data_IF_967204547293
#
_entry.id   IF_967204547293
#
_cell.length_a   1.000
_cell.length_b   1.000
_cell.length_c   1.000
_cell.angle_alpha   90.00
_cell.angle_beta   90.00
_cell.angle_gamma   90.00
#
_symmetry.space_group_name_H-M   'P 1'
#
loop_
_entity.id
_entity.type
_entity.pdbx_description
1 polymer ?
#
# COMPACT_ATOMS: atom_id res chain seq x y z
N UNK A 1 16.78 17.02 1.96
CA UNK A 1 16.58 17.33 1.14
C UNK A 1 15.62 16.57 -0.28
N UNK A 2 15.67 15.28 0.35
CA UNK A 2 14.86 13.85 -0.26
C UNK A 2 13.06 14.05 0.36
N UNK A 3 13.28 14.81 1.99
CA UNK A 3 12.04 14.75 2.11
C UNK A 3 11.03 15.47 1.50
N UNK A 4 11.30 16.85 1.12
CA UNK A 4 10.41 17.41 1.13
C UNK A 4 9.78 17.31 -0.82
N UNK A 5 10.57 16.38 -1.52
CA UNK A 5 10.50 16.06 -3.30
C UNK A 5 8.92 15.24 -2.79
N UNK A 6 8.95 14.31 -1.78
CA UNK A 6 8.08 12.96 -1.55
C UNK A 6 7.20 13.35 -1.06
N UNK A 7 7.06 14.63 0.07
CA UNK A 7 5.88 15.26 0.65
C UNK A 7 4.58 14.79 0.09
N UNK A 8 4.01 15.66 -0.70
CA UNK A 8 2.93 15.31 -1.25
C UNK A 8 2.45 13.91 -1.76
N UNK A 9 3.61 12.77 -2.52
CA UNK A 9 3.43 11.50 -2.91
C UNK A 9 3.19 10.75 -1.61
N UNK A 10 3.79 10.75 -0.44
CA UNK A 10 4.14 10.22 0.90
C UNK A 10 2.79 10.82 1.67
N UNK A 11 1.85 11.71 1.51
CA UNK A 11 1.10 12.18 2.10
C UNK A 11 0.07 11.50 1.46
N UNK A 12 -0.76 11.87 0.39
CA UNK A 12 -1.50 10.86 -0.41
C UNK A 12 -1.59 9.65 -0.06
N UNK A 13 -0.44 8.96 -0.32
CA UNK A 13 -0.14 7.03 -0.24
C UNK A 13 -0.71 6.73 1.62
N UNK A 14 -0.02 8.06 2.50
CA UNK A 14 -0.72 7.79 3.97
C UNK A 14 -2.55 8.11 3.98
N UNK A 15 -2.95 8.14 3.46
CA UNK A 15 -4.15 8.82 3.23
C UNK A 15 -4.62 7.85 2.43
N UNK A 16 -4.26 6.86 1.50
CA UNK A 16 -5.11 5.87 0.89
C UNK A 16 -5.07 6.15 -0.22
N UNK A 17 -4.76 7.67 -0.73
CA UNK A 17 -5.25 8.43 -2.48
C UNK A 17 -4.28 8.19 -3.40
N UNK A 18 -4.31 6.69 -3.76
CA UNK A 18 -3.50 6.44 -5.03
C UNK A 18 -3.54 7.52 -6.30
N UNK A 19 -4.57 8.43 -6.68
CA UNK A 19 -5.06 9.10 -7.64
C UNK A 19 -4.32 10.53 -7.06
N UNK A 20 -4.45 10.71 -6.19
CA UNK A 20 -3.73 12.42 -5.80
C UNK A 20 -2.06 11.85 -5.69
N UNK A 21 -2.16 10.72 -5.59
CA UNK A 21 -0.68 10.43 -5.23
C UNK A 21 0.54 10.71 -6.66
N UNK A 22 0.21 10.80 -7.81
CA UNK A 22 0.81 11.53 -9.12
C UNK A 22 1.79 10.29 -9.18
N UNK A 23 1.79 9.02 -9.04
CA UNK A 23 2.34 8.04 -9.46
C UNK A 23 2.67 7.61 -11.11
N UNK A 24 3.53 6.85 -11.33
CA UNK A 24 3.78 7.15 -12.61
C UNK A 24 3.21 5.75 -12.85
N UNK A 25 3.17 5.06 -14.17
CA UNK A 25 2.24 3.79 -14.67
C UNK A 25 3.11 2.32 -13.70
N UNK A 26 4.11 2.23 -13.86
CA UNK A 26 4.80 1.15 -13.07
C UNK A 26 4.36 1.03 -11.17
N UNK A 27 4.50 2.24 -10.91
CA UNK A 27 4.12 2.14 -9.62
C UNK A 27 2.35 2.20 -9.13
N UNK A 28 2.32 2.55 -9.89
CA UNK A 28 0.52 2.82 -9.92
C UNK A 28 0.00 0.73 -10.00
N UNK A 29 0.38 0.53 -11.15
CA UNK A 29 0.10 -0.93 -10.94
C UNK A 29 0.45 -1.96 -10.33
N UNK A 30 1.75 -1.65 -9.28
CA UNK A 30 2.30 -2.21 -8.60
C UNK A 30 1.41 -2.14 -7.83
N UNK A 31 0.47 -0.74 -7.04
CA UNK A 31 -0.06 -0.65 -5.80
C UNK A 31 -1.26 -0.95 -5.94
N UNK A 32 -2.15 -1.04 -7.29
CA UNK A 32 -3.22 -1.34 -7.37
C UNK A 32 -3.39 -2.84 -7.33
N UNK A 33 -2.19 -3.49 -7.51
CA UNK A 33 -2.09 -5.11 -7.24
C UNK A 33 -1.82 -5.57 -5.86
N UNK A 34 -1.07 -4.72 -5.16
CA UNK A 34 -1.08 -4.45 -3.96
C UNK A 34 -2.62 -4.50 -3.01
N UNK A 35 -3.36 -3.55 -3.50
CA UNK A 35 -4.56 -3.04 -3.22
C UNK A 35 -5.83 -4.38 -3.23
N UNK A 36 -5.54 -5.03 -4.29
CA UNK A 36 -6.12 -6.43 -4.48
C UNK A 36 -6.09 -7.81 -3.49
N UNK A 37 -4.50 -7.39 -3.41
CA UNK A 37 -4.21 -9.12 -2.18
C UNK A 37 -5.23 -8.15 -1.12
N UNK A 38 -4.78 -7.19 -0.31
CA UNK A 38 -5.38 -6.39 0.72
C UNK A 38 -6.79 -6.55 0.70
N UNK A 39 -7.46 -6.50 -0.67
CA UNK A 39 -9.51 -6.58 -0.14
C UNK A 39 -9.89 -8.27 -1.20
N UNK A 40 -9.18 -8.09 -1.71
CA UNK A 40 -9.56 -9.54 -2.88
C UNK A 40 -8.61 -10.16 -3.74
N UNK A 41 -7.49 -10.86 -2.48
CA UNK A 41 -6.74 -11.71 -3.04
C UNK A 41 -7.11 -12.39 -4.03
N UNK A 42 -7.95 -13.01 -3.99
CA UNK A 42 -8.65 -14.48 -4.96
C UNK A 42 -9.33 -13.77 -5.83
N UNK A 43 -8.91 -12.74 -6.27
CA UNK A 43 -9.20 -12.09 -7.75
C UNK A 43 -8.11 -11.96 -8.27
N UNK A 44 -6.32 -11.71 -7.93
CA UNK A 44 -5.18 -11.90 -8.08
C UNK A 44 -4.98 -12.98 -9.33
N UNK A 45 -5.19 -11.98 -10.73
CA UNK A 45 -5.01 -13.15 -12.03
C UNK A 45 -3.57 -13.36 -13.09
N UNK A 46 -3.18 -14.16 -13.77
CA UNK A 46 -2.31 -14.23 -14.49
C UNK A 46 -1.70 -12.87 -15.51
N UNK A 47 -3.04 -12.68 -15.92
CA UNK A 47 -3.15 -11.18 -16.63
C UNK A 47 -2.63 -9.58 -16.03
N UNK A 48 -2.61 -10.08 -14.79
CA UNK A 48 -2.54 -8.78 -13.92
C UNK A 48 -1.05 -8.59 -13.27
N UNK A 49 -0.22 -10.28 -12.93
CA UNK A 49 0.90 -10.27 -13.14
C UNK A 49 1.28 -9.72 -14.23
N UNK A 50 1.14 -10.39 -15.66
CA UNK A 50 1.64 -10.09 -17.12
C UNK A 50 2.06 -8.86 -16.80
N UNK A 51 0.29 -7.64 -16.43
CA UNK A 51 1.01 -6.23 -16.81
C UNK A 51 1.70 -5.79 -15.75
N UNK A 52 2.27 -6.10 -15.13
CA UNK A 52 3.76 -5.93 -13.98
C UNK A 52 4.37 -6.14 -14.87
N UNK A 53 4.80 -7.04 -15.31
CA UNK A 53 6.30 -7.93 -15.82
C UNK A 53 6.40 -6.90 -17.50
N UNK A 54 5.27 -6.37 -18.23
CA UNK A 54 5.46 -5.64 -18.68
C UNK A 54 5.17 -3.90 -18.88
N UNK A 55 5.01 -3.93 -17.89
CA UNK A 55 5.64 -2.37 -17.27
C UNK A 55 7.58 -2.44 -16.26
N UNK A 56 7.73 -3.48 -16.13
CA UNK A 56 8.91 -3.61 -16.27
C UNK A 56 9.40 -4.05 -14.72
N UNK A 57 8.50 -4.71 -14.09
CA UNK A 57 8.78 -5.22 -12.97
C UNK A 57 9.34 -6.87 -12.94
N UNK A 58 10.15 -7.35 -12.33
CA UNK A 58 10.93 -8.69 -12.12
C UNK A 58 9.68 -10.07 -11.58
N UNK A 59 9.64 -11.10 -11.65
CA UNK A 59 9.51 -11.75 -10.74
C UNK A 59 9.56 -11.31 -9.38
N UNK A 60 10.54 -11.63 -8.94
CA UNK A 60 11.06 -11.70 -7.61
C UNK A 60 10.58 -10.39 -7.19
N UNK A 61 10.44 -9.48 -7.97
CA UNK A 61 9.63 -7.82 -7.22
C UNK A 61 8.31 -7.98 -7.11
N UNK A 62 7.49 -9.21 -8.08
CA UNK A 62 6.16 -9.04 -7.45
C UNK A 62 6.62 -9.86 -6.77
N UNK A 63 6.58 -10.95 -6.70
CA UNK A 63 6.67 -11.64 -5.06
C UNK A 63 7.02 -11.40 -4.22
N UNK A 64 8.02 -10.34 -3.98
CA UNK A 64 7.87 -9.42 -2.56
C UNK A 64 7.44 -8.33 -2.43
N UNK A 65 6.40 -7.80 -3.39
CA UNK A 65 5.25 -7.35 -2.89
C UNK A 65 4.16 -7.87 -2.40
N UNK A 66 4.32 -9.32 -3.07
CA UNK A 66 2.71 -9.88 -2.32
C UNK A 66 3.22 -10.59 -1.20
N UNK A 67 4.21 -10.84 -0.68
CA UNK A 67 4.72 -11.23 0.44
C UNK A 67 4.56 -9.93 1.44
N UNK A 68 5.26 -8.71 1.37
CA UNK A 68 4.74 -7.84 1.85
C UNK A 68 3.31 -7.53 1.77
N UNK A 69 2.18 -7.24 1.14
CA UNK A 69 1.20 -6.88 1.28
C UNK A 69 0.58 -7.66 1.85
N UNK A 70 0.75 -9.00 1.86
CA UNK A 70 -0.01 -10.10 3.01
C UNK A 70 0.61 -10.42 4.49
N UNK A 71 1.85 -10.03 4.49
CA UNK A 71 2.44 -9.67 5.74
C UNK A 71 1.88 -8.52 6.49
N UNK A 72 1.75 -7.54 6.03
CA UNK A 72 1.10 -6.24 6.39
C UNK A 72 -0.60 -6.16 6.61
N UNK A 73 -1.19 -7.16 6.03
CA UNK A 73 -2.50 -7.64 5.88
C UNK A 73 -2.67 -8.23 7.35
N UNK A 74 -2.10 -9.55 8.06
CA UNK A 74 -1.81 -9.86 8.58
C UNK A 74 -1.71 -8.82 10.36
N UNK A 75 -0.69 -8.13 10.14
CA UNK A 75 0.10 -7.37 11.09
C UNK A 75 -1.33 -6.53 11.64
N UNK A 76 -1.98 -5.49 10.91
CA UNK A 76 -3.28 -4.77 10.45
C UNK A 76 -4.30 -5.59 11.42
N UNK A 77 -4.52 -6.45 10.67
CA UNK A 77 -5.61 -7.49 11.60
C UNK A 77 -5.16 -7.92 13.01
N UNK A 78 -4.36 -8.36 13.39
CA UNK A 78 -4.18 -8.62 14.46
C UNK A 78 -4.05 -6.83 15.37
N UNK A 79 -3.47 -6.22 14.84
CA UNK A 79 -3.42 -4.27 15.30
C UNK A 79 -5.02 -4.11 16.02
N UNK A 80 -5.54 -4.40 14.96
CA UNK A 80 -6.97 -4.26 14.95
C UNK A 80 -8.11 -5.13 16.14
N UNK A 81 -7.55 -6.58 16.39
CA UNK A 81 -8.33 -7.61 16.95
C UNK A 81 -7.88 -6.94 18.13
N UNK A 82 -6.43 -6.33 18.56
CA UNK A 82 -6.31 -6.06 19.92
C UNK A 82 -6.14 -4.45 20.24
N UNK A 83 -6.66 -3.90 19.14
CA UNK A 83 -6.86 -2.65 19.52
C UNK A 83 -5.72 -1.51 19.62
N UNK A 84 -4.87 -2.21 18.89
CA UNK A 84 -3.17 -1.93 18.86
C UNK A 84 -2.95 -0.07 18.10
N UNK A 85 -2.96 0.75 19.04
CA UNK A 85 -3.07 2.09 18.21
C UNK A 85 -1.27 2.20 18.32
N UNK A 86 -0.70 3.39 16.61
CA UNK A 86 0.48 3.68 17.12
C UNK A 86 0.76 4.88 18.12
N UNK A 87 1.71 4.85 18.53
CA UNK A 87 2.57 6.06 19.49
C UNK A 87 2.20 6.90 18.89
N UNK A 88 1.88 7.89 19.85
CA UNK A 88 1.98 9.25 18.92
C UNK A 88 3.07 10.39 18.11
N UNK A 89 3.57 9.76 19.10
CA UNK A 89 5.36 10.14 18.46
C UNK A 89 5.76 9.70 16.38
N UNK A 90 5.11 8.86 16.63
CA UNK A 90 5.05 8.31 14.91
C UNK A 90 3.90 9.25 14.02
N UNK A 91 2.48 9.78 15.03
CA UNK A 91 1.46 10.14 14.57
C UNK A 91 1.61 11.79 14.81
N UNK A 92 2.79 12.87 14.68
CA UNK A 92 2.73 14.17 14.96
C UNK A 92 1.76 15.18 14.37
N UNK A 93 0.95 14.22 13.41
CA UNK A 93 0.14 15.26 12.32
C UNK A 93 -0.85 14.70 12.48
N UNK A 94 -1.07 13.42 13.54
CA UNK A 94 -2.29 12.69 13.29
C UNK A 94 -2.54 11.23 13.05
N UNK A 95 -3.27 10.60 13.24
CA UNK A 95 -3.45 9.13 12.44
C UNK A 95 -4.32 9.46 11.35
N UNK A 96 -3.83 9.14 9.90
CA UNK A 96 -4.26 9.09 8.52
C UNK A 96 -5.63 8.59 8.85
N UNK A 97 -6.38 8.92 7.54
CA UNK A 97 -7.58 8.69 7.02
C UNK A 97 -7.86 7.26 6.92
N UNK A 98 -7.01 6.69 6.09
CA UNK A 98 -7.06 5.21 6.08
C UNK A 98 -6.70 4.07 7.28
N UNK A 99 -6.41 4.55 8.26
CA UNK A 99 -5.56 3.99 9.34
C UNK A 99 -6.78 4.53 10.36
N UNK A 100 -8.31 4.84 10.07
CA UNK A 100 -9.22 5.39 10.80
C UNK A 100 -10.03 4.41 10.57
N UNK A 101 -10.53 3.67 12.14
CA UNK A 101 -11.63 2.35 11.91
C UNK A 101 -12.65 2.59 10.91
N UNK A 102 -13.05 1.54 10.12
CA UNK A 102 -14.09 2.21 9.53
C UNK A 102 -15.52 2.07 10.09
N UNK A 103 -16.63 2.79 10.22
CA UNK A 103 -17.61 2.79 11.02
C UNK A 103 -18.38 1.52 11.09
#
# INVERSE_FOLDING_TARGET
>A
MQGEAYGPVAEALRNGDLDAAGLDRPHRLLLDFVETITRHAYRVTDERVQELRDAGWSDEQIAEAAYDAALFNLFVRLADTFGIEPPAIYEPNGVPAAAAPSP
#
